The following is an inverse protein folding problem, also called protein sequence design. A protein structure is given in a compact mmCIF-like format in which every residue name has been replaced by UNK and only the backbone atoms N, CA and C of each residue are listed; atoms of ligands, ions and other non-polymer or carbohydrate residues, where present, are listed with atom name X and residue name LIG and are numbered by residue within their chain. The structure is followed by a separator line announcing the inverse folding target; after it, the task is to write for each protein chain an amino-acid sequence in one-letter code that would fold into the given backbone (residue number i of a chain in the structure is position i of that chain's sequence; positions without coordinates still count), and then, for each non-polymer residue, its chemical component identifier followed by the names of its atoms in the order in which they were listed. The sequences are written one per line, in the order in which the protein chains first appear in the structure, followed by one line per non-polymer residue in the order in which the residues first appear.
data_IF_295279857523
#
_entry.id   IF_295279857523
#
_cell.length_a   1.000
_cell.length_b   1.000
_cell.length_c   1.000
_cell.angle_alpha   90.00
_cell.angle_beta   90.00
_cell.angle_gamma   90.00
#
_symmetry.space_group_name_H-M   'P 1'
#
loop_
_entity.id
_entity.type
_entity.pdbx_description
1 polymer ?
#
# COMPACT_ATOMS: atom_id res chain seq x y z
N UNK A 1 13.35 -31.45 -34.57
CA UNK A 1 14.72 -30.18 -33.80
C UNK A 1 13.51 -28.94 -33.73
N UNK A 2 13.24 -28.56 -32.64
CA UNK A 2 11.88 -27.51 -32.07
C UNK A 2 12.52 -26.18 -32.05
N UNK A 3 12.97 -25.50 -32.39
CA UNK A 3 13.19 -24.27 -32.58
C UNK A 3 12.71 -23.04 -31.73
N UNK A 4 13.48 -23.13 -30.42
CA UNK A 4 13.11 -22.34 -29.56
C UNK A 4 13.04 -21.11 -29.85
N UNK A 5 11.86 -20.15 -30.50
CA UNK A 5 12.04 -18.68 -30.51
C UNK A 5 11.85 -17.96 -29.59
N UNK A 6 13.09 -17.52 -28.78
CA UNK A 6 13.71 -16.44 -28.11
C UNK A 6 12.67 -15.38 -28.50
N UNK A 7 11.36 -14.99 -27.76
CA UNK A 7 10.67 -14.26 -28.04
C UNK A 7 10.74 -12.69 -26.93
N UNK A 8 11.89 -12.31 -27.35
CA UNK A 8 12.76 -10.89 -26.88
C UNK A 8 11.72 -9.86 -27.19
N UNK A 9 10.80 -10.03 -25.23
CA UNK A 9 9.66 -9.19 -25.09
C UNK A 9 10.21 -7.96 -24.91
N UNK A 10 10.04 -7.08 -25.94
CA UNK A 10 9.77 -5.31 -26.22
C UNK A 10 9.48 -4.71 -24.91
N UNK A 11 10.09 -4.26 -24.12
CA UNK A 11 9.08 -3.53 -23.14
C UNK A 11 8.17 -2.86 -24.04
N UNK A 12 6.72 -2.71 -23.53
CA UNK A 12 5.66 -2.05 -23.91
C UNK A 12 5.92 -0.84 -23.84
N UNK A 13 5.92 -0.02 -25.24
CA UNK A 13 5.68 1.77 -24.94
C UNK A 13 5.34 2.40 -23.51
N UNK A 14 4.37 2.02 -22.94
CA UNK A 14 3.80 2.11 -21.85
C UNK A 14 4.67 1.68 -20.61
N UNK A 15 5.76 0.97 -21.08
CA UNK A 15 6.50 0.38 -19.87
C UNK A 15 7.52 1.80 -19.18
N UNK A 16 8.02 2.46 -19.82
CA UNK A 16 8.92 3.74 -19.50
C UNK A 16 8.27 4.72 -19.04
N UNK A 17 6.96 5.76 -19.19
CA UNK A 17 6.02 6.41 -18.33
C UNK A 17 5.97 5.93 -17.64
N UNK A 18 5.59 4.74 -17.10
CA UNK A 18 5.30 3.93 -15.98
C UNK A 18 6.75 3.93 -15.05
N UNK A 19 7.48 3.56 -15.40
CA UNK A 19 8.64 3.69 -14.55
C UNK A 19 9.33 4.93 -14.47
N UNK A 20 9.37 6.06 -15.37
CA UNK A 20 9.46 7.01 -14.98
C UNK A 20 8.83 7.66 -13.81
N UNK A 21 7.21 7.78 -14.00
CA UNK A 21 6.62 7.84 -12.71
C UNK A 21 6.42 7.18 -11.29
N UNK A 22 6.88 6.01 -11.22
CA UNK A 22 7.47 5.07 -10.15
C UNK A 22 8.81 5.58 -9.44
N UNK A 23 9.62 6.13 -10.21
CA UNK A 23 10.94 6.94 -9.88
C UNK A 23 10.71 8.23 -8.96
N UNK A 24 10.05 8.81 -9.74
CA UNK A 24 9.35 10.01 -9.22
C UNK A 24 8.39 9.98 -8.15
N UNK A 25 7.70 8.96 -7.51
CA UNK A 25 6.85 8.62 -6.69
C UNK A 25 7.45 8.23 -5.38
N UNK A 26 9.30 7.58 -6.00
CA UNK A 26 10.03 6.88 -5.17
C UNK A 26 10.90 8.05 -4.17
N UNK A 27 11.38 9.08 -5.33
CA UNK A 27 12.44 10.15 -5.43
C UNK A 27 11.67 11.18 -4.33
N UNK A 28 10.37 11.59 -4.63
CA UNK A 28 9.16 12.40 -3.80
C UNK A 28 9.01 11.79 -2.44
N UNK A 29 8.75 10.64 -2.67
CA UNK A 29 8.75 10.18 -0.99
C UNK A 29 9.66 9.54 -0.21
N UNK A 30 11.29 9.74 -0.96
CA UNK A 30 12.15 9.48 0.11
C UNK A 30 12.85 11.06 0.64
N UNK A 31 12.55 12.21 -0.40
CA UNK A 31 12.64 13.72 -0.08
C UNK A 31 11.55 14.27 1.34
N UNK A 32 10.02 13.53 1.21
CA UNK A 32 9.43 13.65 2.29
C UNK A 32 9.79 12.84 3.39
N UNK A 33 10.33 12.00 3.35
CA UNK A 33 10.78 11.38 4.79
C UNK A 33 12.07 12.05 5.40
N UNK A 34 12.79 12.78 4.88
CA UNK A 34 13.97 13.53 4.82
C UNK A 34 13.69 14.72 5.36
N UNK A 35 12.56 15.57 4.88
CA UNK A 35 12.43 17.17 4.97
C UNK A 35 11.46 17.26 5.61
N UNK A 36 10.32 16.11 6.30
CA UNK A 36 9.21 16.12 7.17
C UNK A 36 7.95 16.92 6.39
N UNK A 37 6.98 16.25 6.81
CA UNK A 37 5.07 16.56 6.86
C UNK A 37 5.09 17.72 7.08
N UNK A 38 4.95 18.96 7.51
CA UNK A 38 4.81 20.09 7.39
C UNK A 38 5.07 20.59 6.23
N UNK A 39 6.73 20.72 6.01
CA UNK A 39 6.50 21.95 4.91
C UNK A 39 6.71 21.12 3.31
N UNK A 40 6.34 19.60 3.34
CA UNK A 40 6.13 19.15 1.87
C UNK A 40 4.50 19.05 1.72
N UNK A 41 3.88 19.24 2.89
CA UNK A 41 2.65 18.73 2.52
C UNK A 41 1.39 19.71 3.21
N UNK A 42 1.98 20.56 3.36
CA UNK A 42 1.11 21.80 4.24
C UNK A 42 -0.09 21.11 5.26
N UNK A 43 0.15 20.55 5.71
CA UNK A 43 -0.71 19.56 6.75
C UNK A 43 -0.32 20.45 8.28
N UNK A 44 -1.82 20.52 8.94
CA UNK A 44 -1.32 21.18 10.00
C UNK A 44 -2.58 20.91 11.19
N UNK A 45 -2.23 21.21 12.68
CA UNK A 45 -3.39 20.83 12.97
C UNK A 45 -4.58 21.12 12.90
N UNK A 46 -4.81 22.13 11.99
CA UNK A 46 -6.04 22.33 11.89
C UNK A 46 -6.73 21.86 10.41
N UNK A 47 -5.91 21.06 9.86
CA UNK A 47 -5.76 20.08 8.45
C UNK A 47 -4.99 19.00 8.26
N UNK A 48 -5.26 18.03 9.37
CA UNK A 48 -4.51 16.61 10.03
C UNK A 48 -4.42 16.02 8.65
N UNK A 49 -5.68 15.89 7.82
CA UNK A 49 -6.15 14.73 6.62
C UNK A 49 -5.27 15.16 5.62
N UNK A 50 -4.39 14.52 5.17
CA UNK A 50 -3.78 14.28 3.75
C UNK A 50 -4.35 13.49 3.27
N UNK A 51 -3.78 13.39 1.43
CA UNK A 51 -4.27 12.39 0.48
C UNK A 51 -4.17 11.02 0.78
N UNK A 52 -2.80 10.93 1.46
CA UNK A 52 -2.81 9.47 2.01
C UNK A 52 -4.02 8.68 2.58
N UNK A 53 -4.39 9.82 3.78
CA UNK A 53 -5.27 9.02 4.45
C UNK A 53 -7.16 8.97 3.83
N UNK A 54 -6.86 9.24 2.83
CA UNK A 54 -8.01 9.20 1.96
C UNK A 54 -7.98 7.92 0.69
N UNK A 55 -6.81 7.80 0.59
CA UNK A 55 -6.33 6.39 -0.29
C UNK A 55 -6.39 5.21 0.70
N UNK A 56 -6.06 6.07 2.24
CA UNK A 56 -6.55 4.05 3.37
C UNK A 56 -7.62 4.06 3.58
N UNK A 57 -8.89 5.01 3.56
CA UNK A 57 -9.95 4.98 3.68
C UNK A 57 -10.99 4.46 2.94
N UNK A 58 -10.21 4.45 1.34
CA UNK A 58 -10.96 3.39 0.32
C UNK A 58 -10.66 1.86 0.34
N UNK A 59 -8.95 2.26 0.10
CA UNK A 59 -8.09 0.77 0.15
C UNK A 59 -8.45 -0.31 1.18
N UNK A 60 -8.61 -0.26 2.66
CA UNK A 60 -9.25 -0.66 3.56
C UNK A 60 -10.34 -1.44 3.82
N UNK A 61 -11.37 -1.00 3.22
CA UNK A 61 -12.30 -1.60 2.51
C UNK A 61 -12.15 -2.67 1.78
N UNK A 62 -12.07 -1.93 0.78
CA UNK A 62 -11.58 -3.42 -0.46
C UNK A 62 -10.91 -4.61 -0.42
N UNK A 63 -9.36 -3.86 0.52
CA UNK A 63 -8.96 -5.45 0.99
C UNK A 63 -9.67 -6.12 1.85
N UNK A 64 -9.90 -5.37 2.52
CA UNK A 64 -11.26 -6.14 3.80
C UNK A 64 -12.17 -7.02 3.04
N UNK A 65 -13.25 -6.73 2.05
CA UNK A 65 -13.69 -7.26 1.31
C UNK A 65 -13.57 -8.34 0.57
N UNK A 66 -12.33 -8.49 0.17
CA UNK A 66 -11.15 -9.43 -0.38
C UNK A 66 -11.12 -10.67 0.49
N UNK A 67 -10.36 -10.39 1.84
CA UNK A 67 -10.48 -10.68 2.67
C UNK A 67 -11.92 -12.24 3.23
N UNK A 68 -13.41 -10.82 3.25
CA UNK A 68 -14.48 -12.16 3.42
C UNK A 68 -14.77 -12.68 2.17
N UNK A 69 -14.64 -12.12 1.08
CA UNK A 69 -14.85 -13.03 0.04
C UNK A 69 -14.20 -14.45 -0.12
N UNK A 70 -12.92 -14.28 0.61
CA UNK A 70 -11.94 -15.57 0.47
C UNK A 70 -12.35 -16.51 1.52
N UNK A 71 -13.00 -16.07 3.06
CA UNK A 71 -13.28 -16.65 3.77
C UNK A 71 -14.83 -17.38 3.25
N UNK A 72 -15.55 -16.35 2.90
CA UNK A 72 -17.05 -17.14 2.96
C UNK A 72 -17.05 -18.45 1.81
N UNK A 73 -15.98 -18.23 0.44
CA UNK A 73 -15.48 -19.22 -0.52
C UNK A 73 -15.19 -20.04 -0.03
N UNK A 74 -14.40 -20.20 1.45
CA UNK A 74 -13.68 -21.24 1.73
C UNK A 74 -14.78 -22.23 2.94
N UNK A 75 -15.77 -21.86 3.01
CA UNK A 75 -16.92 -21.98 3.85
C UNK A 75 -18.05 -22.83 3.57
N UNK A 76 -18.32 -22.36 1.82
CA UNK A 76 -19.73 -22.49 1.71
C UNK A 76 -19.47 -23.10 0.17
N UNK A 77 -18.80 -23.05 -0.73
CA UNK A 77 -18.52 -24.05 -1.92
C UNK A 77 -17.03 -23.73 -2.58
N UNK A 78 -16.44 -25.16 -2.45
CA UNK A 78 -14.64 -24.64 -2.40
C UNK A 78 -14.86 -24.72 -4.08
N UNK A 79 -15.15 -25.48 -4.79
CA UNK A 79 -15.50 -25.89 -6.12
C UNK A 79 -15.60 -24.63 -7.15
N UNK A 80 -16.62 -24.22 -6.93
CA UNK A 80 -17.61 -23.08 -7.60
C UNK A 80 -17.28 -21.79 -7.09
N UNK A 81 -16.26 -21.30 -6.39
CA UNK A 81 -15.31 -20.24 -5.85
C UNK A 81 -14.15 -20.14 -6.28
N UNK A 82 -13.60 -20.63 -6.22
CA UNK A 82 -11.97 -20.95 -6.69
C UNK A 82 -11.79 -20.06 -7.43
N UNK A 83 -11.87 -19.98 -8.60
CA UNK A 83 -11.89 -19.08 -9.73
C UNK A 83 -11.35 -17.40 -8.90
N UNK A 84 -12.52 -17.44 -8.17
CA UNK A 84 -12.66 -15.87 -7.46
C UNK A 84 -11.93 -15.61 -6.46
N UNK A 85 -11.02 -16.88 -5.51
CA UNK A 85 -10.21 -16.58 -4.46
C UNK A 85 -9.22 -16.29 -4.38
N UNK A 86 -8.37 -16.99 -5.41
CA UNK A 86 -7.26 -16.04 -6.14
C UNK A 86 -6.84 -14.86 -6.82
N UNK A 87 -8.10 -14.20 -7.39
CA UNK A 87 -7.67 -12.61 -7.51
C UNK A 87 -8.33 -11.63 -6.47
N UNK A 88 -8.80 -12.29 -5.32
CA UNK A 88 -9.63 -11.98 -4.27
C UNK A 88 -8.31 -11.55 -3.04
N UNK A 89 -7.43 -12.77 -2.66
CA UNK A 89 -6.36 -12.49 -1.90
C UNK A 89 -4.94 -11.82 -2.28
N UNK A 90 -5.26 -12.04 -3.74
CA UNK A 90 -3.75 -10.56 -4.41
C UNK A 90 -4.43 -9.47 -4.49
N UNK A 91 -5.80 -8.87 -4.65
CA UNK A 91 -5.88 -8.03 -4.10
C UNK A 91 -6.01 -7.75 -3.00
N UNK A 92 -6.41 -8.07 -1.46
CA UNK A 92 -6.43 -8.35 -0.33
C UNK A 92 -5.12 -7.65 0.17
N UNK A 93 -3.90 -8.56 -0.34
CA UNK A 93 -2.68 -8.57 -0.53
C UNK A 93 -1.74 -7.32 -0.64
N UNK A 94 -2.10 -6.93 -1.96
CA UNK A 94 -2.15 -5.70 -2.93
C UNK A 94 -2.46 -4.71 -1.96
N UNK A 95 -3.72 -4.45 -1.61
CA UNK A 95 -4.56 -3.40 -1.15
C UNK A 95 -3.79 -2.84 0.71
N UNK A 96 -3.56 -3.96 1.14
CA UNK A 96 -3.14 -3.69 2.52
C UNK A 96 -1.54 -3.20 2.99
N UNK A 97 -0.71 -4.28 1.35
CA UNK A 97 0.46 -3.75 1.50
C UNK A 97 0.32 -2.09 0.67
N UNK A 98 -0.22 -1.77 0.22
CA UNK A 98 -0.13 0.01 -0.27
C UNK A 98 -0.75 0.68 1.22
N UNK A 99 -1.98 0.18 2.08
CA UNK A 99 -2.36 0.56 2.70
C UNK A 99 -0.90 0.56 4.18
N UNK A 100 0.11 -0.30 4.13
CA UNK A 100 0.91 -0.05 4.74
C UNK A 100 2.17 0.74 4.72
N UNK A 101 2.52 0.85 3.42
CA UNK A 101 3.60 1.90 2.27
C UNK A 101 3.03 3.25 2.68
N UNK A 102 1.18 3.42 2.59
CA UNK A 102 0.76 4.90 2.83
C UNK A 102 0.95 5.40 4.38
N UNK A 103 0.94 4.29 5.22
CA UNK A 103 0.68 4.90 6.65
C UNK A 103 2.46 5.06 6.97
N UNK A 104 3.10 4.55 6.29
CA UNK A 104 4.71 4.76 6.65
C UNK A 104 4.66 6.08 6.33
N UNK A 105 4.33 6.57 5.41
CA UNK A 105 4.75 7.76 4.61
C UNK A 105 3.98 8.54 5.05
N UNK A 106 2.70 8.38 5.78
CA UNK A 106 2.13 9.72 6.25
C UNK A 106 2.44 9.87 7.88
N UNK A 107 2.75 8.66 8.95
CA UNK A 107 4.10 9.19 10.71
C UNK A 107 4.68 9.97 9.97
N UNK A 108 5.00 11.07 10.52
CA UNK A 108 5.81 12.52 10.65
C UNK A 108 6.96 11.95 11.42
N UNK A 109 7.05 11.25 12.13
CA UNK A 109 8.34 10.98 13.09
C UNK A 109 8.80 9.08 12.75
N UNK A 110 9.18 9.08 11.41
CA UNK A 110 9.03 7.86 10.95
C UNK A 110 10.32 6.63 11.50
N UNK A 111 11.05 7.73 12.36
CA UNK A 111 12.40 6.90 12.90
C UNK A 111 11.82 6.96 14.28
N UNK A 112 10.67 6.96 14.74
CA UNK A 112 9.78 6.79 16.37
C UNK A 112 8.97 5.64 15.85
N UNK A 113 8.85 4.82 14.90
CA UNK A 113 7.86 4.05 14.62
C UNK A 113 8.04 2.27 14.95
N UNK A 114 9.31 2.13 16.10
CA UNK A 114 9.33 1.39 17.21
C UNK A 114 8.43 1.78 18.30
N UNK A 115 8.24 2.89 18.57
CA UNK A 115 7.30 3.07 19.42
C UNK A 115 6.00 2.67 19.77
N UNK A 116 5.46 2.54 18.42
CA UNK A 116 4.04 1.44 17.97
C UNK A 116 4.34 0.37 18.98
N UNK A 117 5.22 -0.21 18.70
CA UNK A 117 5.61 -2.02 18.90
C UNK A 117 5.85 -1.36 20.86
N UNK A 118 6.81 -0.96 21.49
CA UNK A 118 7.08 -0.46 22.49
C UNK A 118 6.76 0.83 23.23
N UNK A 119 5.34 0.91 23.26
CA UNK A 119 5.05 2.56 23.92
C UNK A 119 5.63 2.88 25.01
N UNK A 120 6.74 3.69 25.16
CA UNK A 120 7.42 4.63 26.43
C UNK A 120 6.44 4.52 27.20
N UNK A 121 5.96 4.14 28.65
CA UNK A 121 5.71 4.04 29.60
C UNK A 121 5.34 5.53 30.34
N UNK A 122 4.75 6.45 29.58
CA UNK A 122 3.87 7.34 30.48
C UNK A 122 3.27 7.84 31.67
N UNK A 123 3.85 7.45 32.63
CA UNK A 123 2.64 7.43 33.69
C UNK A 123 1.82 8.68 33.70
N UNK A 124 2.60 9.29 33.50
CA UNK A 124 1.93 10.87 33.42
C UNK A 124 0.98 11.80 32.23
N UNK A 125 0.64 10.60 31.52
CA UNK A 125 -0.02 11.08 30.01
C UNK A 125 -1.69 10.62 30.18
N UNK A 126 -2.02 10.68 31.71
CA UNK A 126 -3.47 10.80 32.07
C UNK A 126 -3.51 11.62 32.83
#
# INVERSE_FOLDING_TARGET
MATLATTKKRASVSFYPLLILTLLGVGLSIYRLVVGLGPTTNMSDHYPWGIWITVDLFLIPVAGAAFTTSLISHFYSRETYLSIVRPAVLAGLLGYGIVGILLFLDIGRWHQFYNIAVPPLNIHSF
#
